data_IF_993627143431
#
_entry.id   IF_993627143431
#
_cell.length_a   1.000
_cell.length_b   1.000
_cell.length_c   1.000
_cell.angle_alpha   90.00
_cell.angle_beta   90.00
_cell.angle_gamma   90.00
#
_symmetry.space_group_name_H-M   'P 1'
#
loop_
_entity.id
_entity.type
_entity.pdbx_description
1 polymer ?
#
# COMPACT_ATOMS: atom_id res chain seq x y z
N UNK A 1 6.47 -1.05 30.08
CA UNK A 1 6.01 -0.71 29.15
C UNK A 1 5.76 -0.71 29.13
N UNK A 2 5.03 -0.24 28.93
CA UNK A 2 4.25 -0.25 28.97
C UNK A 2 3.41 0.67 27.52
N UNK A 3 3.78 1.35 26.86
CA UNK A 3 3.54 1.75 26.07
C UNK A 3 2.77 0.74 24.95
N UNK A 4 3.27 -0.66 25.17
CA UNK A 4 2.99 -1.44 23.93
C UNK A 4 1.54 -1.88 23.88
N UNK A 5 1.19 -1.25 24.86
CA UNK A 5 -0.35 -1.67 24.63
C UNK A 5 -1.10 -0.90 24.01
N UNK A 6 -0.60 0.66 23.91
CA UNK A 6 -1.15 1.61 22.74
C UNK A 6 -1.15 0.88 21.99
N UNK A 7 -0.23 0.37 21.64
CA UNK A 7 0.16 0.31 19.88
C UNK A 7 -1.35 -0.90 19.42
N UNK A 8 -1.95 -1.82 20.11
CA UNK A 8 -2.89 -2.21 19.71
C UNK A 8 -3.83 -1.26 18.96
N UNK A 9 -4.17 -0.18 19.61
CA UNK A 9 -5.13 0.69 19.42
C UNK A 9 -4.81 1.61 18.21
N UNK A 10 -3.43 2.23 18.23
CA UNK A 10 -2.64 2.87 16.99
C UNK A 10 -1.76 2.05 16.23
N UNK A 11 -1.62 0.67 16.27
CA UNK A 11 -0.48 0.35 15.36
C UNK A 11 -0.56 0.81 14.13
N UNK A 12 0.66 0.82 13.32
CA UNK A 12 0.50 1.02 12.10
C UNK A 12 1.34 0.24 11.51
N UNK A 13 1.08 -0.32 10.42
CA UNK A 13 2.45 -1.21 9.66
C UNK A 13 2.81 -0.64 8.71
N UNK A 14 2.57 0.48 8.09
CA UNK A 14 2.98 0.27 6.96
C UNK A 14 3.66 2.05 7.49
N UNK A 15 4.81 2.31 7.12
CA UNK A 15 5.49 3.20 6.93
C UNK A 15 5.85 4.24 6.31
N UNK A 16 5.91 3.62 5.05
CA UNK A 16 5.79 4.62 3.79
C UNK A 16 5.61 3.92 2.68
N UNK A 17 4.68 5.00 1.84
CA UNK A 17 4.55 4.30 0.36
C UNK A 17 5.14 5.11 -0.47
N UNK A 18 5.60 4.58 -1.50
CA UNK A 18 6.26 5.20 -3.15
C UNK A 18 5.77 4.89 -4.26
N UNK A 19 4.93 5.64 -5.17
CA UNK A 19 4.74 5.43 -5.99
C UNK A 19 5.80 4.99 -7.01
N UNK A 20 6.42 4.04 -8.02
CA UNK A 20 7.64 3.70 -8.88
C UNK A 20 7.70 3.58 -10.12
N UNK A 21 7.76 4.26 -11.45
CA UNK A 21 7.30 3.85 -12.33
C UNK A 21 7.15 2.36 -12.97
N UNK A 22 6.21 2.42 -13.80
CA UNK A 22 5.73 0.99 -14.18
C UNK A 22 4.60 0.62 -13.08
N UNK A 23 3.73 1.82 -12.54
CA UNK A 23 2.93 1.06 -11.54
C UNK A 23 3.23 0.15 -10.47
N UNK A 24 5.07 -0.20 -10.23
CA UNK A 24 5.64 -1.25 -9.00
C UNK A 24 5.37 0.15 -7.65
N UNK A 25 4.59 -0.33 -6.71
CA UNK A 25 4.45 0.01 -5.63
C UNK A 25 5.28 -0.28 -4.56
N UNK A 26 6.34 0.88 -3.98
CA UNK A 26 6.93 0.67 -3.21
C UNK A 26 6.14 0.73 -1.88
N UNK A 27 6.52 -0.31 -0.95
CA UNK A 27 5.94 -0.60 0.69
C UNK A 27 7.02 -0.87 1.48
N UNK A 28 6.96 0.60 2.58
CA UNK A 28 8.13 -0.06 3.49
C UNK A 28 7.14 0.05 4.45
N UNK A 29 7.57 -0.99 5.69
CA UNK A 29 6.91 -1.34 6.75
C UNK A 29 7.39 -0.99 7.68
N UNK A 30 7.10 -0.77 9.24
CA UNK A 30 7.43 -0.64 10.37
C UNK A 30 8.38 -1.40 11.00
N UNK A 31 8.27 -2.70 10.29
CA UNK A 31 8.93 -3.68 10.92
C UNK A 31 10.79 -3.54 10.15
N UNK A 32 10.31 -2.97 9.32
CA UNK A 32 12.02 -2.39 8.62
C UNK A 32 12.13 -2.93 7.06
N UNK A 33 10.59 -3.95 6.84
CA UNK A 33 10.40 -4.47 5.50
C UNK A 33 10.24 -3.48 4.36
N UNK A 34 10.48 -4.28 3.59
CA UNK A 34 9.97 -3.13 2.29
C UNK A 34 9.47 -4.04 1.39
N UNK A 35 8.36 -3.97 0.69
CA UNK A 35 7.78 -4.67 -0.31
C UNK A 35 7.78 -4.46 -1.62
N UNK A 36 8.28 -4.64 -3.07
CA UNK A 36 7.63 -4.21 -4.43
C UNK A 36 6.68 -4.67 -4.97
N UNK A 37 5.68 -4.12 -4.90
CA UNK A 37 4.00 -4.87 -5.35
C UNK A 37 3.92 -3.85 -7.07
N UNK A 38 3.70 -5.26 -7.77
CA UNK A 38 3.68 -4.81 -9.39
C UNK A 38 2.23 -4.37 -9.11
N UNK A 39 1.68 -3.72 -9.54
CA UNK A 39 -0.02 -3.30 -9.86
C UNK A 39 -0.35 -3.74 -11.12
N UNK A 40 0.68 -3.94 -11.81
CA UNK A 40 -0.13 -3.97 -13.35
C UNK A 40 -0.81 -5.04 -13.95
N UNK A 41 -0.46 -6.37 -13.01
CA UNK A 41 -1.84 -7.19 -13.56
C UNK A 41 -3.91 -6.84 -12.47
N UNK A 42 -3.64 -5.39 -11.77
CA UNK A 42 -4.77 -5.71 -11.36
C UNK A 42 -5.20 -4.30 -11.73
N UNK A 43 -4.21 -3.11 -12.86
CA UNK A 43 -4.90 -2.11 -13.77
C UNK A 43 -6.33 -2.24 -14.55
N UNK A 44 -6.75 -3.27 -14.89
CA UNK A 44 -7.57 -3.74 -15.73
C UNK A 44 -9.09 -4.31 -14.24
N UNK A 45 -9.01 -4.44 -13.71
CA UNK A 45 -9.83 -4.12 -12.82
C UNK A 45 -10.56 -2.90 -12.59
N UNK A 46 -11.91 -3.36 -12.25
CA UNK A 46 -12.72 -1.95 -11.77
C UNK A 46 -12.28 -1.29 -10.81
N UNK A 47 -11.51 -1.74 -9.75
CA UNK A 47 -11.65 -0.93 -8.43
C UNK A 47 -10.66 -0.35 -8.77
N UNK A 48 -9.31 -1.10 -9.64
CA UNK A 48 -8.20 -0.44 -9.78
C UNK A 48 -7.62 0.55 -10.99
N UNK A 49 -8.93 0.56 -12.05
CA UNK A 49 -8.69 1.45 -13.07
C UNK A 49 -8.33 2.63 -12.90
N UNK A 50 -9.16 3.83 -11.90
CA UNK A 50 -8.04 5.17 -11.85
C UNK A 50 -6.73 5.24 -11.38
N UNK A 51 -5.95 4.16 -11.32
CA UNK A 51 -4.61 4.31 -11.21
C UNK A 51 -3.61 4.19 -12.29
N UNK A 52 -4.43 3.69 -13.78
CA UNK A 52 -3.77 4.23 -14.77
C UNK A 52 -3.46 5.82 -14.74
N UNK A 53 -4.06 7.16 -14.28
CA UNK A 53 -4.18 7.82 -14.25
C UNK A 53 -2.82 8.51 -13.35
N UNK A 54 -1.32 9.09 -14.18
CA UNK A 54 -0.46 8.92 -13.48
C UNK A 54 -0.87 10.47 -12.05
N UNK A 55 -1.60 11.29 -12.18
CA UNK A 55 -1.60 11.74 -11.28
C UNK A 55 -2.44 11.38 -10.35
N UNK A 56 -3.27 10.07 -10.56
CA UNK A 56 -4.19 9.38 -9.51
C UNK A 56 -2.99 8.32 -8.30
N UNK A 57 -1.96 7.77 -9.69
CA UNK A 57 -1.10 6.95 -8.97
C UNK A 57 0.23 7.74 -8.29
N UNK A 58 0.31 8.62 -8.86
CA UNK A 58 1.61 9.56 -7.87
C UNK A 58 0.91 10.16 -6.62
N UNK A 59 -0.09 10.18 -6.22
CA UNK A 59 -0.47 10.82 -5.07
C UNK A 59 -0.86 9.71 -3.87
N UNK A 60 -0.21 8.34 -4.12
CA UNK A 60 -0.64 7.41 -3.16
C UNK A 60 0.35 8.21 -1.43
N UNK A 61 -0.61 8.08 -0.95
CA UNK A 61 -0.07 8.23 0.70
C UNK A 61 -0.84 7.02 1.73
N UNK A 62 -0.15 7.42 3.06
CA UNK A 62 -0.68 6.07 3.99
C UNK A 62 -0.71 6.67 5.16
N UNK A 63 -1.50 6.08 5.71
CA UNK A 63 -1.84 6.71 7.37
C UNK A 63 -1.17 5.30 8.71
N UNK A 64 -0.39 4.55 7.92
CA UNK A 64 -0.08 3.50 8.95
C UNK A 64 -0.44 1.95 8.20
N UNK A 65 -2.03 2.25 8.25
CA UNK A 65 -3.01 1.19 8.03
C UNK A 65 -3.33 0.57 6.69
N UNK A 66 -3.63 1.69 6.04
CA UNK A 66 -4.14 1.62 4.24
C UNK A 66 -3.33 2.61 3.79
N UNK A 67 -3.61 2.12 2.39
CA UNK A 67 -2.80 2.88 1.50
C UNK A 67 -3.68 3.66 0.33
N UNK A 68 -3.74 4.99 0.43
CA UNK A 68 -4.83 5.65 -0.85
C UNK A 68 -4.42 6.17 -2.00
N UNK A 69 -4.31 6.36 -2.76
CA UNK A 69 -4.45 7.11 -4.34
C UNK A 69 -5.74 7.76 -4.79
N UNK A 70 -5.83 8.79 -4.50
CA UNK A 70 -7.14 9.32 -4.48
C UNK A 70 -8.46 8.70 -4.12
N UNK A 71 -9.15 8.17 -4.72
CA UNK A 71 -10.72 7.19 -4.56
C UNK A 71 -10.47 5.91 -4.06
N UNK A 72 -9.03 5.61 -4.67
CA UNK A 72 -8.55 4.25 -4.60
C UNK A 72 -7.73 3.76 -3.32
N UNK A 73 -8.27 3.05 -2.28
CA UNK A 73 -7.67 2.55 -0.92
C UNK A 73 -7.51 1.09 -0.85
N UNK A 74 -6.27 0.41 -0.24
CA UNK A 74 -5.91 -0.82 0.07
C UNK A 74 -5.78 -0.79 1.43
N UNK A 75 -5.94 -1.71 2.20
CA UNK A 75 -5.54 -2.11 3.09
C UNK A 75 -4.38 -2.87 3.41
N UNK A 76 -3.43 -2.96 4.26
CA UNK A 76 -2.41 -3.27 4.50
C UNK A 76 -2.66 -4.67 4.39
N UNK A 77 -3.38 -5.42 5.13
CA UNK A 77 -3.93 -6.76 4.71
C UNK A 77 -3.79 -7.26 3.10
N UNK A 78 -4.89 -6.78 2.35
CA UNK A 78 -5.02 -6.44 0.69
C UNK A 78 -3.25 -6.33 0.06
N UNK A 79 -2.49 -5.56 0.77
CA UNK A 79 -1.24 -5.40 0.12
C UNK A 79 -0.35 -6.93 0.49
N UNK A 80 -0.32 -7.44 1.36
CA UNK A 80 0.21 -8.80 1.51
C UNK A 80 -0.57 -9.52 0.89
N UNK A 81 -2.01 -9.81 0.61
CA UNK A 81 -2.68 -10.68 -0.23
C UNK A 81 -2.22 -10.90 -1.85
N UNK A 82 -1.92 -9.53 -2.07
CA UNK A 82 -1.39 -9.31 -3.19
C UNK A 82 -0.47 -9.60 -3.65
N UNK A 83 0.60 -9.67 -2.73
CA UNK A 83 2.40 -9.98 -3.08
C UNK A 83 2.13 -11.78 -2.68
N UNK A 84 1.52 -12.27 -1.94
CA UNK A 84 1.43 -13.28 -2.11
C UNK A 84 0.81 -14.24 -2.93
N UNK A 85 -0.20 -13.46 -4.27
CA UNK A 85 -0.36 -13.98 -5.10
C UNK A 85 0.66 -14.01 -6.41
N UNK A 86 1.65 -13.03 -6.28
CA UNK A 86 2.39 -13.25 -7.28
C UNK A 86 3.39 -13.78 -7.02
N UNK A 87 3.63 -15.28 -5.96
CA UNK A 87 4.22 -15.75 -6.48
C UNK A 87 3.46 -17.43 -6.45
#
# INVERSE_FOLDING_TARGET
MPGKEDTCLNRKYIAAVVPLPDHILQVDFVSGSRLLLDMKPYLDKFRFLPLSDPGVWNSAVTNGIFIRFGNVELSHDEVLTMAGQDT
#
